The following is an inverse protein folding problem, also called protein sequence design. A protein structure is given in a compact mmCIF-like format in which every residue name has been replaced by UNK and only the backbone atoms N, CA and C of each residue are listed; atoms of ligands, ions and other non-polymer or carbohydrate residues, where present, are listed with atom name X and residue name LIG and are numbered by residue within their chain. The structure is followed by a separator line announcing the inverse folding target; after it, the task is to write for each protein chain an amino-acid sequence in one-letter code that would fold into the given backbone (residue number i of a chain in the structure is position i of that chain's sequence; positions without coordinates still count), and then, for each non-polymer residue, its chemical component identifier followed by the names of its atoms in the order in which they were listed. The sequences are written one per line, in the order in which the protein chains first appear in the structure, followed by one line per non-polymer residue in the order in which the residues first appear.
data_IF_500810058133
#
_entry.id   IF_500810058133
#
_cell.length_a   1.000
_cell.length_b   1.000
_cell.length_c   1.000
_cell.angle_alpha   90.00
_cell.angle_beta   90.00
_cell.angle_gamma   90.00
#
_symmetry.space_group_name_H-M   'P 1'
#
loop_
_entity.id
_entity.type
_entity.pdbx_description
1 polymer ?
#
# COMPACT_ATOMS: atom_id res chain seq x y z
N UNK A 1 21.72 56.97 36.07
CA UNK A 1 22.50 58.21 36.28
C UNK A 1 23.74 58.50 36.26
N UNK A 2 24.83 58.96 35.78
CA UNK A 2 24.66 59.22 33.96
C UNK A 2 26.13 58.45 32.73
N UNK A 3 26.33 58.84 32.07
CA UNK A 3 26.35 59.44 30.32
C UNK A 3 27.40 58.84 29.95
N UNK A 4 26.89 58.63 28.37
CA UNK A 4 27.22 59.17 27.65
C UNK A 4 28.68 59.17 27.42
N UNK A 5 29.03 59.41 25.63
CA UNK A 5 28.86 59.39 24.40
C UNK A 5 29.76 59.38 23.18
N UNK A 6 29.08 58.65 22.31
CA UNK A 6 29.71 59.01 21.03
C UNK A 6 31.02 58.80 20.47
N UNK A 7 31.15 58.70 19.02
CA UNK A 7 30.53 59.54 17.72
C UNK A 7 31.54 58.57 16.88
N UNK A 8 30.71 58.96 15.42
CA UNK A 8 30.87 58.85 13.91
C UNK A 8 32.03 58.25 13.27
N UNK A 9 32.30 57.64 11.66
CA UNK A 9 31.16 58.26 10.96
C UNK A 9 32.15 57.87 9.63
N UNK A 10 31.23 57.21 8.35
CA UNK A 10 31.83 57.11 7.03
C UNK A 10 32.86 56.46 6.66
N UNK A 11 32.25 55.70 5.65
CA UNK A 11 33.32 55.37 3.74
C UNK A 11 32.62 54.40 3.28
N UNK A 12 31.94 54.97 2.55
CA UNK A 12 31.19 54.02 1.15
C UNK A 12 32.83 53.68 0.17
N UNK A 13 32.59 52.50 -0.30
CA UNK A 13 33.01 52.10 -1.54
C UNK A 13 32.57 50.63 -1.72
N UNK A 14 31.50 50.99 -2.77
CA UNK A 14 30.59 50.07 -3.70
C UNK A 14 31.31 49.17 -4.27
N UNK A 15 31.90 47.89 -4.65
CA UNK A 15 32.74 47.17 -5.78
C UNK A 15 31.74 46.29 -6.20
N UNK A 16 30.74 46.49 -7.15
CA UNK A 16 30.15 45.72 -7.89
C UNK A 16 31.27 44.84 -8.56
N UNK A 17 31.18 43.54 -7.72
CA UNK A 17 31.76 42.19 -8.65
C UNK A 17 30.83 41.18 -9.47
N UNK A 18 31.02 40.72 -10.72
CA UNK A 18 30.26 40.29 -11.41
C UNK A 18 30.72 38.72 -10.89
N UNK A 19 29.85 37.90 -10.35
CA UNK A 19 29.64 36.29 -10.02
C UNK A 19 29.50 35.72 -11.55
N UNK A 20 30.47 35.59 -11.81
CA UNK A 20 30.70 34.22 -13.17
C UNK A 20 30.15 32.76 -12.95
N UNK A 21 28.74 32.44 -13.31
CA UNK A 21 28.46 31.03 -13.48
C UNK A 21 29.76 30.45 -13.70
N UNK A 22 30.65 29.78 -13.43
CA UNK A 22 31.17 29.00 -14.01
C UNK A 22 31.98 27.63 -12.84
N UNK A 23 30.64 27.12 -12.23
CA UNK A 23 30.81 26.34 -11.06
C UNK A 23 30.16 24.91 -11.31
N UNK A 24 29.40 25.04 -12.01
CA UNK A 24 28.38 23.98 -12.75
C UNK A 24 28.80 22.87 -13.88
N UNK A 25 29.67 22.88 -14.61
CA UNK A 25 29.87 22.93 -15.84
C UNK A 25 31.09 21.52 -15.58
N UNK A 26 31.96 21.46 -14.72
CA UNK A 26 32.95 20.57 -14.65
C UNK A 26 32.48 18.78 -14.43
N UNK A 27 31.60 18.71 -13.71
CA UNK A 27 30.99 17.05 -13.25
C UNK A 27 30.57 16.17 -14.50
N UNK A 28 30.12 17.34 -15.80
CA UNK A 28 29.16 16.96 -16.69
C UNK A 28 30.53 16.37 -17.50
N UNK A 29 31.74 16.35 -17.64
CA UNK A 29 32.41 15.83 -18.79
C UNK A 29 33.28 14.72 -18.87
N UNK A 30 33.02 14.06 -18.00
CA UNK A 30 33.61 12.92 -17.28
C UNK A 30 32.98 11.10 -17.36
N UNK A 31 31.44 11.89 -17.39
CA UNK A 31 30.79 10.87 -17.64
C UNK A 31 30.37 10.24 -19.09
N UNK A 32 30.81 9.93 -19.87
CA UNK A 32 30.84 9.64 -21.45
C UNK A 32 31.20 7.95 -21.53
N UNK A 33 29.49 7.60 -21.18
CA UNK A 33 29.62 6.02 -21.38
C UNK A 33 29.39 5.96 -22.65
N UNK A 34 29.80 5.71 -23.64
CA UNK A 34 29.97 4.81 -24.93
C UNK A 34 28.62 4.33 -24.76
N UNK A 35 27.82 4.58 -25.47
CA UNK A 35 27.11 3.54 -26.11
C UNK A 35 27.24 3.48 -27.75
N UNK A 36 27.76 1.85 -27.68
CA UNK A 36 27.99 0.96 -28.53
C UNK A 36 26.73 0.07 -28.77
N UNK A 37 26.33 0.80 -29.50
CA UNK A 37 25.03 0.05 -30.39
C UNK A 37 25.72 -1.12 -31.14
N UNK A 38 26.10 -2.05 -31.16
CA UNK A 38 26.84 -3.18 -31.93
C UNK A 38 25.53 -3.71 -32.87
N UNK A 39 25.18 -2.94 -33.96
CA UNK A 39 24.06 -3.74 -34.79
C UNK A 39 25.23 -4.76 -35.85
N UNK A 40 25.08 -5.62 -35.99
CA UNK A 40 25.44 -6.71 -36.73
C UNK A 40 24.31 -7.41 -37.64
N UNK A 41 24.00 -6.98 -38.69
CA UNK A 41 23.47 -6.98 -40.17
C UNK A 41 24.66 -7.51 -40.73
N UNK A 42 24.65 -8.49 -41.19
CA UNK A 42 25.40 -9.76 -42.84
C UNK A 42 26.52 -10.61 -42.78
N UNK A 43 25.91 -11.89 -43.30
CA UNK A 43 25.63 -12.04 -44.13
C UNK A 43 26.86 -12.57 -44.86
N UNK A 44 27.03 -13.90 -44.77
CA UNK A 44 27.34 -14.85 -46.05
C UNK A 44 28.11 -16.57 -45.87
N UNK A 45 27.22 -17.78 -46.07
CA UNK A 45 27.58 -18.34 -46.52
C UNK A 45 28.54 -19.48 -46.67
N UNK A 46 28.15 -20.73 -46.55
CA UNK A 46 28.96 -21.93 -47.04
C UNK A 46 29.79 -22.83 -46.07
N UNK A 47 29.29 -24.03 -45.66
CA UNK A 47 29.75 -25.05 -46.47
C UNK A 47 29.36 -26.54 -45.57
N UNK A 48 28.80 -27.43 -46.14
CA UNK A 48 28.78 -29.00 -46.29
C UNK A 48 29.29 -29.65 -45.48
N UNK A 49 28.77 -30.85 -44.92
CA UNK A 49 29.28 -32.35 -44.78
C UNK A 49 28.09 -33.11 -43.94
N UNK A 50 27.62 -34.03 -44.07
CA UNK A 50 26.79 -35.14 -44.38
C UNK A 50 26.87 -35.96 -42.82
N UNK A 51 25.09 -35.92 -42.52
CA UNK A 51 24.84 -36.92 -42.29
C UNK A 51 25.35 -38.35 -41.21
N UNK A 52 24.79 -39.17 -40.47
CA UNK A 52 23.99 -40.06 -40.80
C UNK A 52 22.43 -39.95 -39.94
N UNK A 53 21.46 -40.25 -39.85
CA UNK A 53 20.55 -40.96 -39.38
C UNK A 53 20.28 -41.66 -38.33
N UNK A 54 19.37 -41.61 -37.38
CA UNK A 54 18.84 -42.88 -37.00
C UNK A 54 17.29 -42.15 -36.53
N UNK A 55 16.23 -43.19 -37.05
CA UNK A 55 14.74 -43.30 -36.41
C UNK A 55 14.93 -43.44 -35.38
N UNK A 56 13.99 -43.02 -34.51
CA UNK A 56 13.29 -43.75 -33.27
C UNK A 56 11.79 -43.32 -33.13
N UNK A 57 10.55 -43.47 -34.13
CA UNK A 57 9.29 -43.54 -33.84
C UNK A 57 8.86 -44.05 -32.45
N UNK A 58 8.42 -43.93 -31.39
CA UNK A 58 6.94 -43.96 -30.76
C UNK A 58 6.53 -43.36 -29.68
N UNK A 59 5.33 -43.28 -30.03
CA UNK A 59 4.11 -43.47 -28.94
C UNK A 59 3.96 -42.10 -28.13
N UNK A 60 3.37 -41.02 -27.88
CA UNK A 60 2.31 -40.47 -27.09
C UNK A 60 0.77 -40.27 -27.75
N UNK A 61 0.07 -40.57 -26.90
CA UNK A 61 -1.11 -40.02 -27.76
C UNK A 61 -1.54 -38.93 -27.45
N UNK A 62 -2.08 -38.05 -28.46
CA UNK A 62 -2.70 -36.61 -28.51
C UNK A 62 -4.07 -36.95 -28.05
N UNK A 63 -3.84 -36.44 -26.37
CA UNK A 63 -5.07 -35.68 -25.76
C UNK A 63 -5.34 -34.55 -26.71
N UNK A 64 -6.74 -34.18 -27.23
CA UNK A 64 -7.40 -32.90 -27.80
C UNK A 64 -7.72 -31.82 -26.75
N UNK A 65 -6.45 -31.04 -26.36
CA UNK A 65 -6.86 -29.95 -25.51
C UNK A 65 -7.91 -28.65 -26.35
N UNK A 66 -8.99 -29.27 -25.45
CA UNK A 66 -10.18 -28.09 -26.02
C UNK A 66 -9.45 -26.62 -25.24
N UNK A 67 -9.31 -25.68 -26.38
CA UNK A 67 -8.92 -24.09 -25.87
C UNK A 67 -10.59 -23.66 -25.25
N UNK A 68 -10.04 -23.54 -24.03
CA UNK A 68 -11.07 -22.45 -23.35
C UNK A 68 -10.41 -20.90 -23.45
N UNK A 69 -11.36 -20.28 -24.39
CA UNK A 69 -11.26 -19.19 -24.57
C UNK A 69 -10.92 -18.43 -22.91
N UNK A 70 -9.96 -17.58 -22.64
CA UNK A 70 -9.64 -17.23 -21.07
C UNK A 70 -10.52 -15.39 -21.84
N UNK A 71 -11.36 -15.44 -20.80
CA UNK A 71 -12.04 -13.90 -21.01
C UNK A 71 -11.02 -13.18 -20.22
N UNK A 72 -10.20 -12.62 -21.00
CA UNK A 72 -9.23 -11.26 -20.29
C UNK A 72 -10.53 -10.49 -19.55
N UNK A 73 -9.59 -10.27 -18.41
CA UNK A 73 -10.17 -8.85 -17.50
C UNK A 73 -10.10 -7.99 -18.39
N UNK A 74 -11.23 -6.88 -18.63
CA UNK A 74 -10.72 -5.51 -18.86
C UNK A 74 -10.11 -4.60 -18.51
N UNK A 75 -9.14 -3.93 -19.26
CA UNK A 75 -8.12 -3.37 -18.92
C UNK A 75 -8.52 -2.24 -17.83
N UNK A 76 -7.88 -1.43 -17.02
CA UNK A 76 -8.10 -0.42 -15.71
C UNK A 76 -8.78 0.56 -16.27
N UNK A 77 -8.32 0.97 -18.02
CA UNK A 77 -8.83 2.28 -18.61
C UNK A 77 -10.05 2.08 -18.63
N UNK A 78 -10.84 0.91 -18.39
CA UNK A 78 -12.63 0.80 -18.27
C UNK A 78 -13.12 1.03 -17.51
N UNK A 79 -12.34 1.12 -16.04
CA UNK A 79 -13.11 1.25 -14.90
C UNK A 79 -12.99 3.54 -14.51
N UNK A 80 -11.75 3.47 -15.27
CA UNK A 80 -11.92 4.73 -14.77
C UNK A 80 -12.29 5.69 -15.84
N UNK A 81 -12.38 5.11 -16.76
CA UNK A 81 -12.96 6.17 -17.82
C UNK A 81 -14.74 6.19 -17.83
N UNK A 82 -15.57 6.24 -16.72
CA UNK A 82 -16.81 5.82 -16.57
C UNK A 82 -17.11 7.50 -16.00
N UNK A 83 -18.01 8.36 -16.88
CA UNK A 83 -18.23 9.48 -16.35
C UNK A 83 -19.21 9.17 -14.52
N UNK A 84 -18.11 10.16 -13.75
CA UNK A 84 -18.90 10.56 -12.45
C UNK A 84 -20.12 10.82 -12.72
N UNK A 85 -21.56 10.75 -12.72
CA UNK A 85 -22.12 11.60 -12.52
C UNK A 85 -22.33 12.20 -11.05
N UNK A 86 -22.38 13.62 -10.64
CA UNK A 86 -22.03 14.30 -9.71
C UNK A 86 -23.51 13.78 -8.79
N UNK A 87 -22.83 13.32 -7.96
CA UNK A 87 -23.92 12.85 -6.67
C UNK A 87 -23.99 13.63 -5.85
N UNK A 88 -24.93 14.70 -5.76
CA UNK A 88 -25.36 15.97 -4.95
C UNK A 88 -24.71 15.69 -3.13
N UNK A 89 -23.27 15.75 -3.10
CA UNK A 89 -22.89 16.08 -1.39
C UNK A 89 -23.39 17.01 -1.01
N UNK A 90 -24.83 16.46 -0.58
CA UNK A 90 -25.20 17.50 0.83
C UNK A 90 -24.38 17.04 2.37
N UNK A 91 -23.33 18.19 2.16
CA UNK A 91 -22.31 17.64 3.25
C UNK A 91 -23.24 18.15 4.70
N UNK A 92 -23.63 17.37 5.72
CA UNK A 92 -24.04 17.44 6.82
C UNK A 92 -22.92 17.91 7.27
N UNK A 93 -22.79 19.21 7.85
CA UNK A 93 -21.63 19.68 9.19
C UNK A 93 -22.46 19.56 10.15
N UNK A 94 -22.38 18.81 10.89
CA UNK A 94 -22.79 19.07 12.14
C UNK A 94 -22.19 19.87 13.25
N UNK A 95 -23.09 20.77 13.43
CA UNK A 95 -22.46 22.01 14.21
C UNK A 95 -23.23 21.86 15.62
N UNK A 96 -22.87 21.29 16.72
CA UNK A 96 -23.28 21.71 17.62
C UNK A 96 -24.06 22.93 18.28
N UNK A 97 -24.93 22.72 18.69
CA UNK A 97 -25.93 23.49 19.62
C UNK A 97 -26.69 23.44 20.14
N UNK A 98 -26.40 23.87 21.37
CA UNK A 98 -27.47 23.60 22.91
C UNK A 98 -28.33 24.84 22.72
N UNK A 99 -29.67 24.28 22.67
CA UNK A 99 -30.67 25.04 23.17
C UNK A 99 -32.41 24.49 23.16
N UNK A 100 -32.57 24.32 23.98
CA UNK A 100 -33.86 23.97 24.25
C UNK A 100 -34.89 24.90 24.21
N UNK A 101 -35.85 24.36 23.47
CA UNK A 101 -37.40 25.04 23.37
C UNK A 101 -38.96 24.07 22.87
N UNK A 102 -39.39 23.29 24.30
CA UNK A 102 -40.38 22.47 24.07
C UNK A 102 -41.71 23.25 23.26
N UNK A 103 -42.25 22.18 22.12
CA UNK A 103 -43.48 22.50 21.49
C UNK A 103 -44.06 20.84 21.90
N UNK A 104 -45.62 21.22 21.59
CA UNK A 104 -46.66 20.57 22.82
C UNK A 104 -46.77 19.54 21.49
N UNK A 105 -47.41 18.11 22.08
CA UNK A 105 -47.69 16.59 21.37
C UNK A 105 -48.76 17.02 21.51
N UNK A 106 -49.38 16.81 20.00
CA UNK A 106 -51.05 16.77 19.58
C UNK A 106 -51.04 15.15 20.10
N UNK A 107 -51.48 14.28 20.84
CA UNK A 107 -52.58 13.26 20.81
C UNK A 107 -53.38 12.94 20.05
N UNK A 108 -53.42 11.91 19.19
CA UNK A 108 -54.24 11.58 18.47
C UNK A 108 -53.82 9.95 18.64
N UNK A 109 -54.87 9.32 19.23
CA UNK A 109 -55.02 8.16 19.51
C UNK A 109 -55.74 7.07 18.53
N UNK A 110 -54.75 6.27 18.02
CA UNK A 110 -55.65 5.22 17.16
C UNK A 110 -54.48 4.03 18.25
N UNK A 111 -54.96 2.76 18.26
CA UNK A 111 -54.99 1.64 18.96
C UNK A 111 -54.06 0.75 18.19
N UNK A 112 -52.77 1.09 18.49
CA UNK A 112 -51.64 0.04 18.18
C UNK A 112 -51.66 -1.32 18.96
N UNK A 113 -51.93 -2.19 18.72
CA UNK A 113 -51.89 -3.48 19.27
C UNK A 113 -50.39 -3.76 20.14
N UNK A 114 -50.63 -3.81 20.96
CA UNK A 114 -49.51 -3.82 22.11
C UNK A 114 -49.03 -5.35 21.71
N UNK A 115 -48.25 -5.45 20.98
CA UNK A 115 -47.17 -6.57 20.75
C UNK A 115 -45.74 -6.49 21.89
N UNK A 116 -46.60 -7.28 23.19
CA UNK A 116 -45.12 -6.98 24.19
C UNK A 116 -44.48 -7.58 23.72
N UNK A 117 -42.95 -6.87 23.39
CA UNK A 117 -41.53 -7.54 23.34
C UNK A 117 -41.13 -8.08 24.41
N UNK A 118 -41.17 -9.40 24.29
CA UNK A 118 -40.66 -10.23 25.40
C UNK A 118 -39.29 -10.20 25.11
N UNK A 119 -38.21 -9.38 26.15
CA UNK A 119 -37.22 -9.08 25.92
C UNK A 119 -36.21 -10.50 26.95
N UNK A 120 -35.82 -11.15 26.39
CA UNK A 120 -35.18 -12.57 27.31
C UNK A 120 -34.06 -11.99 28.34
N UNK A 121 -34.53 -12.49 29.49
CA UNK A 121 -34.29 -12.26 30.82
C UNK A 121 -32.26 -12.31 30.86
N UNK A 122 -31.66 -13.14 29.78
CA UNK A 122 -30.32 -13.13 29.67
C UNK A 122 -29.60 -11.80 28.97
N UNK A 123 -30.45 -11.32 28.22
CA UNK A 123 -29.95 -10.33 27.55
C UNK A 123 -30.39 -8.82 28.34
N UNK A 124 -31.24 -9.02 29.06
CA UNK A 124 -30.77 -7.94 30.38
C UNK A 124 -29.73 -8.14 31.35
N UNK A 125 -29.83 -9.62 31.98
CA UNK A 125 -28.51 -9.76 32.74
C UNK A 125 -26.97 -9.14 31.75
N UNK A 126 -26.63 -9.39 30.49
CA UNK A 126 -25.66 -9.29 29.74
C UNK A 126 -25.34 -7.69 29.42
N UNK A 127 -26.62 -7.05 29.74
CA UNK A 127 -26.78 -5.76 28.91
C UNK A 127 -26.42 -5.11 30.74
N UNK A 128 -26.76 -5.78 31.62
CA UNK A 128 -26.33 -5.12 33.27
C UNK A 128 -25.16 -5.58 33.33
N UNK A 129 -24.00 -6.51 32.57
CA UNK A 129 -22.64 -6.63 32.78
C UNK A 129 -22.16 -8.17 33.80
N UNK A 130 -23.72 -8.28 34.14
CA UNK A 130 -23.94 -10.10 34.49
C UNK A 130 -23.37 -10.70 33.80
N UNK A 131 -23.14 -12.05 34.27
CA UNK A 131 -22.18 -13.46 34.03
C UNK A 131 -23.21 -14.31 33.45
N UNK A 132 -23.16 -14.47 31.81
CA UNK A 132 -24.83 -15.04 31.68
C UNK A 132 -23.79 -16.68 31.20
N UNK A 133 -24.39 -18.01 31.70
CA UNK A 133 -24.45 -19.06 31.57
C UNK A 133 -25.17 -19.10 30.05
N UNK A 134 -24.41 -19.34 29.29
CA UNK A 134 -25.19 -19.44 27.49
C UNK A 134 -25.98 -20.77 27.59
N UNK A 135 -25.33 -21.92 28.13
CA UNK A 135 -24.90 -23.79 27.65
C UNK A 135 -26.21 -23.72 28.58
N UNK A 136 -27.01 -23.25 29.04
CA UNK A 136 -28.42 -23.67 30.02
C UNK A 136 -29.48 -22.68 29.02
N UNK A 137 -29.58 -22.09 28.26
CA UNK A 137 -29.79 -21.27 27.34
C UNK A 137 -30.58 -21.94 25.89
N UNK A 138 -31.73 -22.06 25.43
CA UNK A 138 -32.36 -23.28 24.96
C UNK A 138 -31.57 -22.39 23.09
N UNK A 139 -30.89 -23.42 22.21
CA UNK A 139 -29.96 -22.92 21.24
C UNK A 139 -31.12 -21.99 20.47
N UNK A 140 -32.37 -22.13 20.12
CA UNK A 140 -33.28 -21.69 19.30
C UNK A 140 -32.80 -20.38 19.56
N UNK A 141 -33.35 -20.10 21.13
CA UNK A 141 -33.61 -18.32 21.40
C UNK A 141 -31.96 -18.30 21.38
N UNK A 142 -31.07 -18.60 21.81
CA UNK A 142 -29.30 -18.23 21.46
C UNK A 142 -29.38 -17.45 19.78
N UNK A 143 -30.00 -18.58 18.48
CA UNK A 143 -30.28 -17.90 17.66
C UNK A 143 -30.58 -17.21 17.11
N UNK A 144 -31.86 -16.75 17.33
CA UNK A 144 -33.05 -16.02 17.53
C UNK A 144 -32.41 -14.18 18.08
N UNK A 145 -32.04 -14.41 19.05
CA UNK A 145 -30.85 -13.31 19.63
C UNK A 145 -29.87 -13.29 19.10
N UNK A 146 -29.04 -13.82 18.00
CA UNK A 146 -27.58 -13.80 17.62
C UNK A 146 -26.95 -12.31 17.20
N UNK A 147 -27.66 -11.83 17.04
CA UNK A 147 -27.61 -9.98 16.46
C UNK A 147 -26.89 -9.34 17.76
N UNK A 148 -27.89 -9.79 18.96
CA UNK A 148 -27.39 -9.04 20.28
C UNK A 148 -25.95 -9.02 20.75
N UNK A 149 -26.14 -10.95 20.88
CA UNK A 149 -25.04 -11.54 21.43
C UNK A 149 -23.87 -11.14 20.58
N UNK A 150 -24.07 -11.13 19.13
CA UNK A 150 -22.74 -10.67 18.65
C UNK A 150 -22.05 -9.25 18.55
N UNK A 151 -22.61 -8.07 19.69
CA UNK A 151 -22.33 -7.09 19.82
C UNK A 151 -21.84 -7.00 21.04
N UNK A 152 -21.66 -8.29 22.05
CA UNK A 152 -21.52 -8.36 23.00
C UNK A 152 -20.09 -9.09 23.28
N UNK A 153 -19.23 -8.63 24.28
CA UNK A 153 -17.62 -9.55 23.87
C UNK A 153 -18.25 -11.13 24.82
N UNK A 154 -18.77 -11.34 25.34
CA UNK A 154 -18.96 -13.05 25.91
C UNK A 154 -20.11 -13.62 25.18
N UNK A 155 -20.91 -13.06 24.05
CA UNK A 155 -21.66 -13.67 23.23
C UNK A 155 -21.15 -13.78 22.45
N UNK A 156 -20.02 -12.80 21.58
CA UNK A 156 -19.54 -12.97 20.80
C UNK A 156 -18.47 -13.95 20.48
N UNK A 157 -17.94 -14.18 21.62
CA UNK A 157 -16.89 -15.49 21.63
C UNK A 157 -17.72 -16.48 21.79
N UNK A 158 -18.94 -16.91 22.85
CA UNK A 158 -19.63 -18.09 22.30
C UNK A 158 -20.32 -18.47 21.01
N UNK A 159 -21.10 -17.65 20.49
CA UNK A 159 -21.04 -17.72 19.19
C UNK A 159 -20.10 -18.50 18.34
N UNK A 160 -18.83 -17.54 18.17
CA UNK A 160 -17.76 -17.89 17.36
C UNK A 160 -17.33 -19.47 18.06
N UNK A 161 -16.96 -19.79 19.16
CA UNK A 161 -17.16 -21.28 19.46
C UNK A 161 -18.47 -22.40 18.96
N UNK A 162 -19.65 -21.97 19.18
CA UNK A 162 -20.62 -22.95 18.46
C UNK A 162 -20.84 -23.26 16.93
N UNK A 163 -20.35 -21.91 16.58
CA UNK A 163 -20.20 -22.23 14.79
C UNK A 163 -18.46 -22.88 14.61
N UNK A 164 -17.61 -22.87 15.47
CA UNK A 164 -16.41 -23.69 15.34
C UNK A 164 -16.74 -24.87 15.92
N UNK A 165 -17.65 -25.65 16.80
CA UNK A 165 -18.06 -26.99 17.31
C UNK A 165 -18.86 -27.34 15.76
N UNK A 166 -19.94 -26.95 15.09
CA UNK A 166 -20.66 -26.93 14.47
C UNK A 166 -20.94 -26.26 13.28
N UNK A 167 -19.64 -26.20 12.23
CA UNK A 167 -19.91 -25.63 11.20
C UNK A 167 -20.87 -25.50 10.50
N UNK A 168 -22.09 -25.82 9.97
CA UNK A 168 -23.08 -25.71 9.40
C UNK A 168 -24.16 -25.01 10.04
N UNK A 169 -24.37 -24.68 11.18
CA UNK A 169 -24.85 -23.52 11.36
C UNK A 169 -25.06 -22.08 11.45
N UNK A 170 -23.68 -21.65 10.41
CA UNK A 170 -23.22 -20.76 9.64
C UNK A 170 -24.11 -20.18 9.10
N UNK A 171 -24.43 -21.20 7.74
CA UNK A 171 -25.22 -21.17 6.88
C UNK A 171 -26.55 -21.70 6.77
N UNK A 172 -26.82 -22.54 8.24
CA UNK A 172 -28.43 -23.16 8.27
C UNK A 172 -29.21 -22.53 9.25
N UNK A 173 -28.34 -21.78 10.48
CA UNK A 173 -29.57 -20.88 11.17
C UNK A 173 -28.96 -19.84 11.32
N UNK A 174 -27.75 -19.67 11.24
CA UNK A 174 -27.64 -17.47 11.43
C UNK A 174 -27.44 -17.01 10.86
N UNK A 175 -26.90 -17.40 8.94
CA UNK A 175 -26.44 -15.89 8.10
C UNK A 175 -28.52 -15.94 7.93
N UNK A 176 -29.17 -16.60 7.68
CA UNK A 176 -30.76 -16.12 7.48
C UNK A 176 -31.09 -15.30 8.53
N UNK A 177 -30.77 -15.05 9.55
CA UNK A 177 -31.63 -13.99 10.69
C UNK A 177 -30.54 -12.98 10.78
N UNK A 178 -29.66 -13.19 10.32
CA UNK A 178 -28.74 -11.77 10.73
C UNK A 178 -28.19 -10.97 9.39
N UNK A 179 -28.19 -11.40 7.83
CA UNK A 179 -28.26 -10.86 6.79
C UNK A 179 -28.69 -9.48 6.65
N UNK A 180 -29.69 -9.00 6.91
CA UNK A 180 -30.76 -7.90 6.72
C UNK A 180 -29.76 -6.88 7.97
N UNK A 181 -28.20 -7.56 8.80
CA UNK A 181 -28.07 -6.84 10.19
C UNK A 181 -26.25 -7.03 9.71
N UNK A 182 -25.88 -7.17 8.31
CA UNK A 182 -24.43 -7.97 8.36
C UNK A 182 -23.79 -6.81 8.49
N UNK A 183 -24.21 -5.90 7.60
CA UNK A 183 -23.38 -4.09 7.72
C UNK A 183 -23.41 -3.62 8.93
N UNK A 184 -24.47 -3.22 9.79
CA UNK A 184 -23.84 -3.08 11.20
C UNK A 184 -23.38 -3.99 12.08
N UNK A 185 -23.36 -5.31 11.97
CA UNK A 185 -22.30 -6.22 12.69
C UNK A 185 -20.66 -6.04 12.25
N UNK A 186 -20.75 -5.78 10.92
CA UNK A 186 -19.59 -5.70 9.95
C UNK A 186 -18.81 -4.59 10.83
N UNK A 187 -19.29 -3.68 11.22
CA UNK A 187 -19.39 -2.03 11.19
C UNK A 187 -18.65 -2.14 13.23
N UNK A 188 -19.45 -2.96 13.67
CA UNK A 188 -19.32 -3.29 15.02
C UNK A 188 -18.33 -3.78 15.83
N UNK A 189 -17.74 -3.04 16.82
CA UNK A 189 -16.41 -3.78 17.81
C UNK A 189 -16.20 -5.22 17.89
N UNK A 190 -17.29 -5.67 18.16
CA UNK A 190 -17.17 -7.43 18.35
C UNK A 190 -18.05 -8.31 17.11
N UNK A 191 -19.39 -7.24 16.92
CA UNK A 191 -19.89 -7.77 15.57
C UNK A 191 -18.98 -8.24 14.24
N UNK A 192 -18.03 -7.66 14.18
CA UNK A 192 -16.93 -7.97 13.06
C UNK A 192 -15.96 -9.06 13.16
N UNK A 193 -15.81 -10.02 14.47
CA UNK A 193 -15.07 -10.80 14.61
C UNK A 193 -16.01 -12.11 14.61
N UNK A 194 -17.25 -11.84 14.91
CA UNK A 194 -18.55 -12.98 14.28
C UNK A 194 -18.57 -12.87 12.88
N UNK A 195 -18.50 -12.29 12.32
CA UNK A 195 -19.38 -12.03 11.17
C UNK A 195 -18.15 -12.68 10.10
N UNK A 196 -16.48 -12.47 10.59
CA UNK A 196 -15.71 -12.84 10.12
C UNK A 196 -16.01 -14.71 10.18
N UNK A 197 -15.85 -15.25 11.24
CA UNK A 197 -16.75 -16.22 12.05
C UNK A 197 -17.38 -17.23 11.11
N UNK A 198 -18.69 -16.38 10.57
CA UNK A 198 -19.86 -16.70 10.09
C UNK A 198 -19.44 -16.45 8.60
N UNK A 199 -18.71 -16.26 7.84
CA UNK A 199 -17.64 -16.01 6.09
C UNK A 199 -17.06 -17.23 5.98
N UNK A 200 -16.66 -17.82 7.21
CA UNK A 200 -15.27 -19.31 6.85
C UNK A 200 -16.17 -20.15 6.27
N UNK A 201 -18.10 -20.05 6.63
CA UNK A 201 -18.25 -21.27 6.56
C UNK A 201 -19.68 -21.38 5.42
N UNK A 202 -19.78 -20.05 5.17
CA UNK A 202 -20.91 -19.70 3.96
C UNK A 202 -20.54 -20.04 3.09
N UNK A 203 -21.42 -20.98 1.99
CA UNK A 203 -21.21 -21.03 0.71
C UNK A 203 -21.05 -19.86 -0.04
N UNK A 204 -20.50 -20.17 -1.19
CA UNK A 204 -20.26 -18.94 -2.44
C UNK A 204 -21.35 -18.69 -2.83
N UNK A 205 -22.57 -19.02 -2.93
CA UNK A 205 -24.20 -18.76 -3.41
C UNK A 205 -24.89 -17.81 -1.82
N UNK A 206 -24.41 -17.45 -0.81
CA UNK A 206 -24.52 -16.58 0.25
C UNK A 206 -23.11 -15.71 0.23
N UNK A 207 -22.08 -15.75 -0.22
CA UNK A 207 -20.92 -14.96 -0.16
C UNK A 207 -21.33 -13.85 -1.36
N UNK A 208 -22.09 -14.59 -2.51
CA UNK A 208 -22.11 -14.01 -3.86
C UNK A 208 -23.32 -12.68 -3.04
N UNK A 209 -24.36 -13.30 -2.26
CA UNK A 209 -25.71 -12.51 -1.68
C UNK A 209 -25.29 -11.07 -0.99
N UNK A 210 -24.39 -11.94 -0.28
CA UNK A 210 -23.39 -10.72 0.52
C UNK A 210 -22.63 -9.21 -0.73
N UNK A 211 -21.95 -10.22 -1.56
CA UNK A 211 -21.64 -8.66 -2.40
C UNK A 211 -22.53 -8.41 -3.23
N UNK A 212 -23.27 -8.48 -3.59
CA UNK A 212 -24.63 -8.26 -4.91
C UNK A 212 -25.44 -7.59 -3.78
N UNK A 213 -25.83 -7.66 -2.27
CA UNK A 213 -26.81 -7.06 -1.69
C UNK A 213 -26.63 -5.63 -0.99
N UNK A 214 -25.07 -6.21 -0.71
CA UNK A 214 -24.86 -5.27 0.62
C UNK A 214 -23.20 -4.69 0.32
N UNK A 215 -22.17 -5.51 -0.36
CA UNK A 215 -21.10 -4.38 -0.80
C UNK A 215 -21.51 -3.59 -1.68
N UNK A 216 -21.88 -3.70 -2.59
CA UNK A 216 -22.10 -2.60 -3.77
C UNK A 216 -22.36 -1.09 -3.22
N UNK A 217 -23.56 -1.36 -1.78
CA UNK A 217 -23.58 0.07 -1.66
C UNK A 217 -22.81 0.57 -0.12
N UNK A 218 -22.27 -0.05 0.53
CA UNK A 218 -21.87 0.22 1.50
C UNK A 218 -20.05 0.09 1.89
N UNK A 219 -19.47 -0.60 0.21
CA UNK A 219 -18.10 -0.59 0.17
C UNK A 219 -17.13 -0.03 0.87
N UNK A 220 -16.90 1.31 0.48
CA UNK A 220 -16.23 2.14 1.02
C UNK A 220 -16.57 2.58 2.34
N UNK A 221 -17.78 2.69 3.23
CA UNK A 221 -17.75 2.62 4.71
C UNK A 221 -17.21 1.90 5.11
N UNK A 222 -17.14 -0.03 4.32
CA UNK A 222 -16.81 -1.22 5.13
C UNK A 222 -14.89 -0.57 5.14
N UNK A 223 -14.84 -0.68 4.09
CA UNK A 223 -13.29 -0.69 3.89
C UNK A 223 -12.40 0.65 4.52
N UNK A 224 -13.21 1.88 4.97
CA UNK A 224 -12.37 2.84 5.95
C UNK A 224 -13.06 2.86 6.89
N UNK A 225 -14.08 1.46 7.71
CA UNK A 225 -14.05 1.08 8.86
C UNK A 225 -12.87 0.16 9.82
N UNK A 226 -12.14 0.72 10.98
CA UNK A 226 -11.20 -0.23 11.17
C UNK A 226 -11.17 -1.38 11.71
N UNK A 227 -12.74 -1.78 11.61
CA UNK A 227 -13.65 -3.15 11.90
C UNK A 227 -14.02 -4.13 10.50
N UNK A 228 -14.59 -3.24 9.73
CA UNK A 228 -15.12 -3.78 8.17
C UNK A 228 -14.27 -3.84 7.74
N UNK A 229 -12.84 -2.94 7.54
CA UNK A 229 -11.69 -3.45 6.92
C UNK A 229 -11.20 -5.42 6.92
N UNK A 230 -11.66 -5.62 8.07
CA UNK A 230 -10.97 -7.19 8.60
C UNK A 230 -12.21 -7.93 7.80
N UNK A 231 -13.29 -7.53 7.59
CA UNK A 231 -14.36 -8.45 6.96
C UNK A 231 -13.94 -8.53 5.52
N UNK A 232 -13.59 -7.32 5.31
CA UNK A 232 -13.42 -7.66 3.41
C UNK A 232 -12.32 -8.46 3.29
N UNK A 233 -11.25 -8.65 3.95
CA UNK A 233 -9.94 -9.16 3.82
C UNK A 233 -10.16 -10.54 4.37
N UNK A 234 -11.50 -11.01 4.93
CA UNK A 234 -11.90 -12.33 5.38
C UNK A 234 -12.88 -13.34 4.02
N UNK A 235 -13.48 -11.74 3.56
CA UNK A 235 -14.15 -11.95 2.42
C UNK A 235 -13.29 -12.48 1.75
N UNK A 236 -11.98 -11.43 0.84
CA UNK A 236 -11.37 -12.04 -0.19
C UNK A 236 -10.77 -13.56 0.12
N UNK A 237 -10.12 -13.94 1.23
CA UNK A 237 -9.34 -15.34 1.77
C UNK A 237 -10.91 -16.35 0.98
N UNK A 238 -11.78 -16.08 1.27
CA UNK A 238 -12.98 -16.73 0.73
C UNK A 238 -13.41 -16.92 -0.57
N UNK A 239 -12.66 -15.65 -1.51
CA UNK A 239 -13.28 -15.80 -2.86
C UNK A 239 -12.40 -15.82 -3.64
N UNK A 240 -10.75 -15.23 -3.65
CA UNK A 240 -10.13 -15.28 -4.36
C UNK A 240 -9.53 -15.94 -5.46
N UNK A 241 -10.02 -17.26 -5.58
CA UNK A 241 -10.24 -18.26 -6.19
C UNK A 241 -11.70 -18.10 -7.29
N UNK A 242 -12.59 -17.51 -6.80
CA UNK A 242 -13.50 -17.78 -7.90
C UNK A 242 -13.64 -16.37 -8.54
N UNK A 243 -13.63 -16.92 -9.79
CA UNK A 243 -13.86 -15.78 -10.81
C UNK A 243 -14.68 -15.33 -11.21
N UNK A 244 -16.32 -15.56 -10.35
CA UNK A 244 -17.37 -14.94 -11.07
C UNK A 244 -17.18 -13.82 -9.54
N UNK A 245 -17.46 -14.31 -8.10
CA UNK A 245 -17.33 -12.98 -7.13
C UNK A 245 -15.75 -12.11 -6.89
N UNK A 246 -14.71 -12.68 -7.64
CA UNK A 246 -13.86 -11.56 -8.21
C UNK A 246 -13.74 -10.42 -9.24
N UNK A 247 -14.52 -10.92 -10.18
CA UNK A 247 -15.01 -10.28 -10.46
C UNK A 247 -16.09 -8.82 -10.54
N UNK A 248 -17.08 -9.45 -9.60
CA UNK A 248 -17.86 -8.51 -9.00
C UNK A 248 -17.17 -7.51 -7.83
N UNK A 249 -15.98 -8.31 -6.85
CA UNK A 249 -15.06 -7.45 -6.24
C UNK A 249 -14.20 -6.62 -7.10
N UNK A 250 -13.74 -6.90 -8.18
CA UNK A 250 -12.93 -5.80 -8.99
C UNK A 250 -13.88 -4.76 -9.24
N UNK A 251 -14.84 -4.50 -9.46
CA UNK A 251 -15.96 -3.64 -9.89
C UNK A 251 -16.21 -2.93 -8.63
N UNK A 252 -15.96 -3.08 -7.67
CA UNK A 252 -15.87 -2.35 -6.56
C UNK A 252 -14.53 -1.45 -6.23
N UNK A 253 -13.41 -2.60 -6.21
CA UNK A 253 -12.00 -2.35 -6.14
C UNK A 253 -11.42 -1.31 -6.74
N UNK A 254 -11.15 -1.59 -8.06
CA UNK A 254 -10.09 -1.09 -8.38
C UNK A 254 -10.67 0.40 -9.13
N UNK A 255 -12.19 1.00 -8.87
CA UNK A 255 -12.47 2.15 -9.60
C UNK A 255 -12.13 3.42 -8.25
N UNK A 256 -12.51 2.80 -6.98
CA UNK A 256 -11.64 3.29 -5.22
C UNK A 256 -10.51 3.15 -5.19
N UNK A 257 -9.81 2.40 -5.99
CA UNK A 257 -8.16 1.72 -5.56
C UNK A 257 -7.09 2.99 -5.03
N UNK A 258 -7.74 4.30 -5.36
CA UNK A 258 -6.37 5.12 -4.97
C UNK A 258 -7.05 5.57 -3.26
N UNK A 259 -8.20 5.71 -3.07
CA UNK A 259 -8.81 5.91 -1.83
C UNK A 259 -8.42 4.83 -1.28
N UNK A 260 -8.64 3.52 -1.08
CA UNK A 260 -8.57 2.38 -0.87
C UNK A 260 -7.09 2.20 -0.03
N UNK A 261 -5.74 3.00 -0.95
CA UNK A 261 -4.42 2.68 -0.82
C UNK A 261 -4.07 4.13 -0.21
N UNK A 262 -4.64 4.82 0.25
CA UNK A 262 -4.62 6.26 0.94
C UNK A 262 -4.95 6.26 1.88
N UNK A 263 -6.07 5.30 2.50
CA UNK A 263 -6.84 5.72 3.79
C UNK A 263 -5.81 4.27 4.97
N UNK A 264 -5.77 5.34 6.08
CA UNK A 264 -5.19 3.68 6.63
C UNK A 264 -5.40 2.75 7.03
N UNK A 265 -6.69 2.45 7.29
CA UNK A 265 -7.62 0.83 7.61
C UNK A 265 -7.80 0.23 6.42
N UNK A 266 -8.12 0.90 4.90
CA UNK A 266 -8.19 0.05 3.74
C UNK A 266 -7.27 -0.27 2.88
N UNK A 267 -5.70 -0.01 3.81
CA UNK A 267 -4.30 -0.20 3.40
C UNK A 267 -4.47 -1.41 3.15
N UNK A 268 -4.78 -2.19 4.08
CA UNK A 268 -5.04 -3.83 4.52
C UNK A 268 -5.26 -4.26 3.42
N UNK A 269 -6.60 -4.10 2.55
CA UNK A 269 -7.15 -4.64 1.80
C UNK A 269 -6.28 -4.69 0.32
N UNK A 270 -5.77 -3.96 0.33
CA UNK A 270 -4.68 -3.51 -1.13
C UNK A 270 -3.47 -4.65 -0.99
N UNK A 271 -2.85 -4.74 0.37
CA UNK A 271 -1.91 -5.84 0.52
C UNK A 271 -2.40 -7.01 0.96
N UNK A 272 -3.20 -7.63 1.52
CA UNK A 272 -4.17 -8.53 1.46
C UNK A 272 -4.44 -8.97 -0.11
N UNK A 273 -5.44 -7.71 -1.24
CA UNK A 273 -5.20 -8.64 -2.83
C UNK A 273 -4.15 -9.07 -3.59
N UNK A 274 -2.79 -8.15 -3.26
CA UNK A 274 -1.73 -8.35 -3.75
C UNK A 274 -1.32 -9.51 -3.20
N UNK A 275 -1.33 -10.14 -2.00
CA UNK A 275 -0.68 -11.27 -1.51
C UNK A 275 -1.67 -12.58 -2.09
N UNK A 276 -3.02 -12.55 -2.05
CA UNK A 276 -4.13 -13.55 -2.94
C UNK A 276 -3.83 -13.62 -4.41
N UNK A 277 -3.83 -12.67 -5.25
CA UNK A 277 -4.83 -12.66 -5.89
C UNK A 277 -2.49 -12.54 -6.97
N UNK A 278 -2.45 -13.43 -7.68
CA UNK A 278 -1.37 -14.06 -8.44
C UNK A 278 -1.15 -13.55 -9.86
N UNK A 279 -0.35 -13.50 -10.87
CA UNK A 279 -0.06 -13.16 -11.95
C UNK A 279 -1.12 -14.07 -12.67
N UNK A 280 -1.27 -13.96 -13.88
CA UNK A 280 -1.84 -12.62 -14.49
C UNK A 280 -2.94 -11.54 -13.73
N UNK A 281 -3.55 -12.24 -12.81
CA UNK A 281 -5.07 -11.48 -12.31
C UNK A 281 -4.78 -10.14 -11.54
N UNK A 282 -3.52 -10.61 -10.95
CA UNK A 282 -3.08 -9.15 -10.09
C UNK A 282 -2.38 -7.61 -11.12
N UNK A 283 -1.93 -7.90 -12.36
CA UNK A 283 -1.56 -7.31 -13.36
C UNK A 283 -1.80 -6.35 -13.48
N UNK A 284 -2.93 -5.49 -13.41
CA UNK A 284 -3.77 -4.68 -13.25
C UNK A 284 -3.96 -3.72 -11.66
N UNK A 285 -3.42 -4.10 -10.97
CA UNK A 285 -3.16 -3.78 -9.80
C UNK A 285 -1.54 -3.36 -9.61
N UNK A 286 -0.67 -3.94 -10.52
CA UNK A 286 0.53 -3.51 -10.28
C UNK A 286 0.99 -2.41 -10.85
N UNK A 287 -0.13 -2.56 -12.49
CA UNK A 287 0.37 -1.43 -13.50
C UNK A 287 -0.47 -0.28 -12.77
N UNK A 288 -1.37 -0.32 -11.52
CA UNK A 288 -2.05 1.13 -11.39
C UNK A 288 -0.98 1.22 -10.54
N UNK A 289 -0.15 0.70 -9.43
CA UNK A 289 0.63 1.09 -8.92
C UNK A 289 1.64 1.30 -9.20
N UNK A 290 2.37 1.45 -10.39
CA UNK A 290 3.34 1.91 -11.60
C UNK A 290 3.19 3.73 -11.80
N UNK A 291 1.84 3.68 -12.27
CA UNK A 291 1.22 4.40 -12.83
C UNK A 291 1.23 5.61 -11.91
N UNK A 292 0.82 5.44 -10.69
CA UNK A 292 0.63 6.48 -9.40
C UNK A 292 1.53 6.51 -8.28
N UNK A 293 2.68 5.98 -8.63
CA UNK A 293 4.21 5.92 -7.96
C UNK A 293 4.82 7.10 -7.57
N UNK A 294 4.06 8.16 -7.52
CA UNK A 294 4.39 9.59 -7.04
C UNK A 294 3.83 9.50 -6.05
N UNK A 295 2.43 10.03 -6.35
CA UNK A 295 0.92 9.79 -4.97
C UNK A 295 1.09 8.86 -4.34
N UNK A 296 1.48 7.85 -4.48
CA UNK A 296 1.23 6.40 -3.34
C UNK A 296 2.82 7.11 -2.98
N UNK A 297 3.79 7.12 -3.50
CA UNK A 297 5.58 7.07 -2.51
C UNK A 297 5.38 8.15 -1.21
N UNK A 298 4.89 9.66 -2.19
CA UNK A 298 4.56 10.85 -0.90
C UNK A 298 3.66 11.04 0.23
N UNK A 299 2.69 9.61 0.72
CA UNK A 299 1.61 9.92 1.26
C UNK A 299 1.75 8.68 2.24
N UNK A 300 1.92 9.45 3.59
CA UNK A 300 2.06 9.22 4.66
C UNK A 300 1.72 7.55 5.05
N UNK A 301 0.72 7.05 4.72
CA UNK A 301 0.00 5.62 4.86
C UNK A 301 0.81 4.54 3.35
N UNK A 302 0.52 4.95 2.31
CA UNK A 302 0.21 4.51 1.01
C UNK A 302 1.67 4.21 1.08
N UNK A 303 3.04 5.14 1.37
CA UNK A 303 3.98 4.92 0.74
C UNK A 303 4.38 3.22 1.44
N UNK A 304 4.18 3.11 2.78
CA UNK A 304 4.35 1.78 3.59
C UNK A 304 3.33 0.68 2.96
N UNK A 305 2.86 1.23 2.63
CA UNK A 305 1.65 -0.02 1.45
C UNK A 305 2.08 -0.54 0.29
N UNK A 306 3.12 0.40 -0.59
CA UNK A 306 3.61 0.51 -1.21
C UNK A 306 4.87 -0.66 -1.35
N UNK A 307 5.50 -0.40 -0.56
CA UNK A 307 6.66 -0.96 -0.01
C UNK A 307 5.97 -2.39 0.18
N UNK A 308 5.10 -2.79 0.59
CA UNK A 308 4.46 -4.35 1.42
C UNK A 308 3.82 -4.85 0.00
N UNK A 309 3.37 -4.14 -0.75
CA UNK A 309 2.73 -4.75 -1.73
C UNK A 309 4.15 -5.22 -3.24
N UNK A 310 4.96 -4.41 -3.19
CA UNK A 310 6.21 -5.09 -3.66
C UNK A 310 6.85 -6.18 -3.66
N UNK A 311 6.78 -6.13 -1.81
CA UNK A 311 7.32 -7.24 -0.87
C UNK A 311 6.13 -8.57 -1.28
N UNK A 312 5.03 -8.11 -1.55
CA UNK A 312 4.07 -9.24 -1.38
C UNK A 312 3.74 -10.02 -3.36
N UNK A 313 4.35 -9.19 -4.28
CA UNK A 313 4.36 -9.59 -5.38
C UNK A 313 5.25 -10.88 -5.64
N UNK A 314 5.18 -11.81 -6.19
CA UNK A 314 6.12 -13.19 -6.57
C UNK A 314 6.91 -13.42 -7.71
N UNK A 315 6.10 -12.95 -8.57
CA UNK A 315 6.80 -12.59 -10.07
C UNK A 315 7.94 -11.81 -10.15
N UNK A 316 9.27 -11.62 -10.18
CA UNK A 316 10.30 -11.17 -10.17
C UNK A 316 10.06 -9.50 -11.30
N UNK A 317 9.72 -9.85 -12.51
CA UNK A 317 9.10 -8.69 -13.42
C UNK A 317 8.64 -8.00 -12.93
N UNK A 318 7.23 -8.46 -12.19
CA UNK A 318 6.32 -7.33 -11.73
C UNK A 318 6.91 -6.32 -10.26
N UNK A 319 7.56 -7.52 -9.54
CA UNK A 319 8.29 -6.65 -8.88
C UNK A 319 9.72 -5.44 -9.29
N UNK A 320 10.56 -5.70 -10.53
CA UNK A 320 11.14 -5.11 -11.00
C UNK A 320 10.42 -3.68 -11.27
N UNK A 321 9.15 -4.24 -12.23
CA UNK A 321 8.46 -2.48 -12.72
C UNK A 321 8.15 -2.13 -11.55
N UNK A 322 7.51 -2.15 -10.47
CA UNK A 322 7.12 -1.47 -9.38
C UNK A 322 8.97 -0.53 -8.74
N UNK A 323 9.91 -1.20 -8.71
CA UNK A 323 10.91 -0.53 -8.33
C UNK A 323 11.30 0.25 -9.40
N UNK A 324 11.26 -0.35 -10.70
CA UNK A 324 11.54 0.79 -12.23
C UNK A 324 10.54 1.96 -11.84
N UNK A 325 9.49 2.03 -11.45
CA UNK A 325 8.77 3.47 -11.69
C UNK A 325 9.04 4.39 -10.06
N UNK A 326 9.79 3.85 -9.28
CA UNK A 326 9.96 4.07 -7.77
C UNK A 326 11.63 4.91 -8.92
N UNK A 327 12.43 4.38 -9.31
CA UNK A 327 13.71 4.84 -9.59
C UNK A 327 13.24 6.18 -10.88
N UNK A 328 12.54 5.91 -11.48
CA UNK A 328 12.36 6.84 -12.26
C UNK A 328 11.66 8.11 -11.75
N UNK A 329 11.26 8.51 -10.59
CA UNK A 329 10.52 9.09 -10.21
C UNK A 329 11.30 9.67 -8.58
N UNK A 330 12.55 9.13 -8.43
CA UNK A 330 13.54 9.23 -7.33
C UNK A 330 13.34 10.55 -7.21
N UNK A 331 14.31 11.31 -7.59
CA UNK A 331 14.85 12.51 -7.89
C UNK A 331 13.41 13.84 -7.10
N UNK A 332 12.30 13.28 -7.30
CA UNK A 332 11.74 13.56 -6.37
C UNK A 332 10.55 13.59 -5.04
N UNK A 333 11.28 12.28 -4.74
CA UNK A 333 10.89 11.43 -3.71
C UNK A 333 12.53 11.49 -2.85
N UNK A 334 13.60 12.17 -3.00
CA UNK A 334 15.14 12.15 -1.96
C UNK A 334 14.32 13.19 -0.64
N UNK A 335 13.95 14.35 -1.17
CA UNK A 335 13.75 15.53 -0.03
C UNK A 335 12.04 15.01 0.72
N UNK A 336 11.92 14.33 -0.14
CA UNK A 336 10.19 13.90 0.50
C UNK A 336 9.91 13.14 1.71
N UNK A 337 9.34 13.71 3.01
CA UNK A 337 9.22 13.12 4.41
C UNK A 337 9.29 11.93 4.10
N UNK A 338 8.51 10.99 3.39
CA UNK A 338 7.85 10.12 2.96
C UNK A 338 8.57 9.01 1.94
N UNK A 339 8.61 9.64 1.02
CA UNK A 339 9.27 9.25 -0.70
C UNK A 339 10.67 9.09 -0.38
N UNK A 340 11.91 9.52 0.76
CA UNK A 340 12.80 8.94 0.90
C UNK A 340 12.95 7.90 1.64
N UNK A 341 12.27 7.28 2.11
CA UNK A 341 11.62 5.96 2.63
C UNK A 341 11.73 4.68 1.85
N UNK A 342 10.90 5.30 0.58
CA UNK A 342 10.34 4.36 -0.40
C UNK A 342 11.70 3.97 -1.15
N UNK A 343 12.66 5.24 -1.65
CA UNK A 343 13.61 5.50 -1.94
C UNK A 343 15.14 4.19 -1.58
N UNK A 344 15.21 4.64 -0.80
CA UNK A 344 16.04 3.43 -0.06
C UNK A 344 15.36 1.88 -0.02
N UNK A 345 13.83 1.70 0.26
CA UNK A 345 13.88 0.95 0.52
C UNK A 345 13.69 0.00 -1.01
N UNK A 346 14.01 0.87 -2.29
CA UNK A 346 14.11 0.44 -3.54
C UNK A 346 15.32 -0.07 -3.65
N UNK A 347 16.31 0.88 -3.13
CA UNK A 347 17.63 0.52 -3.36
C UNK A 347 18.25 -1.12 -2.61
N UNK A 348 17.64 -1.14 -1.41
CA UNK A 348 17.81 -2.33 -1.03
C UNK A 348 17.37 -3.96 -0.95
N UNK A 349 17.00 -3.71 -2.91
CA UNK A 349 16.16 -5.05 -3.47
C UNK A 349 17.80 -5.23 -4.33
N UNK A 350 18.75 -4.76 -4.15
CA UNK A 350 20.03 -4.95 -5.12
C UNK A 350 19.78 -5.25 -6.28
N UNK A 351 18.89 -4.81 -7.13
CA UNK A 351 18.87 -4.43 -8.68
C UNK A 351 19.48 -3.63 -9.30
N UNK A 352 20.56 -3.99 -10.09
CA UNK A 352 21.61 -3.22 -10.83
C UNK A 352 20.94 -1.84 -11.47
N UNK A 353 19.82 -2.01 -11.93
CA UNK A 353 18.94 -1.49 -13.37
C UNK A 353 18.68 -0.27 -12.36
N UNK A 354 17.99 -0.59 -10.90
CA UNK A 354 16.76 0.43 -10.51
C UNK A 354 18.19 0.70 -9.64
N UNK A 355 19.18 0.22 -9.41
CA UNK A 355 20.13 1.23 -8.19
C UNK A 355 21.25 2.43 -9.21
N UNK A 356 21.34 2.04 -10.21
CA UNK A 356 22.29 2.97 -11.10
C UNK A 356 21.00 4.06 -11.62
N UNK A 357 20.35 3.97 -11.60
CA UNK A 357 18.93 5.25 -11.87
C UNK A 357 18.88 5.93 -10.86
N UNK A 358 18.60 5.32 -9.73
CA UNK A 358 18.53 6.06 -8.26
C UNK A 358 19.89 7.09 -8.01
N UNK A 359 21.25 6.15 -8.15
CA UNK A 359 22.41 6.72 -7.59
C UNK A 359 23.01 7.63 -8.49
N UNK A 360 22.33 7.62 -10.22
CA UNK A 360 23.01 8.58 -11.33
C UNK A 360 21.94 9.82 -10.83
N UNK A 361 20.66 9.78 -10.53
CA UNK A 361 20.27 10.92 -10.31
C UNK A 361 20.50 11.28 -8.71
N UNK A 362 20.55 10.40 -7.97
CA UNK A 362 21.23 11.42 -6.60
C UNK A 362 23.00 12.34 -6.66
N UNK A 363 23.33 11.65 -7.57
CA UNK A 363 24.61 12.33 -7.74
C UNK A 363 24.69 13.52 -8.87
N UNK A 364 23.75 13.70 -9.82
CA UNK A 364 23.22 14.36 -10.52
C UNK A 364 23.54 15.99 -9.94
N UNK A 365 22.45 15.85 -9.13
CA UNK A 365 22.84 17.15 -7.91
C UNK A 365 22.76 17.02 -6.17
N UNK A 366 24.31 16.51 -6.17
CA UNK A 366 25.18 15.69 -4.94
C UNK A 366 25.06 16.48 -4.08
N UNK A 367 25.24 18.22 -4.31
CA UNK A 367 25.38 18.92 -3.01
C UNK A 367 24.14 19.24 -2.42
N UNK A 368 23.23 19.38 -3.76
CA UNK A 368 21.67 19.61 -3.19
C UNK A 368 21.30 18.75 -2.19
N UNK A 369 21.31 17.59 -2.53
CA UNK A 369 20.74 16.59 -1.70
C UNK A 369 21.77 16.10 -0.43
N UNK A 370 22.52 16.06 -0.79
CA UNK A 370 23.06 16.10 0.70
C UNK A 370 22.99 16.53 1.95
N UNK A 371 22.86 18.12 1.64
CA UNK A 371 22.51 19.04 2.25
C UNK A 371 21.21 19.25 2.82
N UNK A 372 20.33 18.60 2.52
CA UNK A 372 19.36 17.86 3.17
C UNK A 372 18.28 17.18 3.78
N UNK A 373 17.58 17.31 4.35
CA UNK A 373 17.23 16.61 5.93
C UNK A 373 16.43 14.82 5.76
N UNK A 374 15.93 14.96 4.36
CA UNK A 374 15.40 13.80 4.09
C UNK A 374 16.19 12.89 3.11
N UNK A 375 16.66 13.67 2.33
CA UNK A 375 17.97 13.15 1.24
C UNK A 375 19.72 12.47 2.07
N UNK A 376 19.63 13.18 2.63
CA UNK A 376 21.10 12.59 3.58
C UNK A 376 20.58 11.26 3.66
N UNK A 377 19.53 10.49 4.14
CA UNK A 377 19.54 9.64 4.87
C UNK A 377 19.40 8.52 3.29
N UNK A 378 18.74 8.70 2.48
CA UNK A 378 19.09 8.29 0.89
C UNK A 378 20.60 8.31 0.39
N UNK A 379 21.74 8.97 0.58
CA UNK A 379 22.62 9.30 0.60
C UNK A 379 23.47 7.73 0.90
N UNK A 380 23.59 7.79 2.32
CA UNK A 380 23.91 6.37 2.82
C UNK A 380 23.55 4.73 2.21
N UNK A 381 22.36 4.92 1.83
CA UNK A 381 21.66 3.35 1.00
C UNK A 381 22.95 3.87 -0.39
N UNK A 382 22.46 5.08 -1.24
CA UNK A 382 23.61 5.11 -2.30
C UNK A 382 24.74 4.48 -2.22
N UNK A 383 25.78 5.13 -1.24
CA UNK A 383 27.16 4.75 -0.79
C UNK A 383 27.14 2.75 -0.54
N UNK A 384 26.12 2.62 -0.13
CA UNK A 384 26.33 1.20 0.27
C UNK A 384 26.10 0.40 -1.52
N UNK A 385 25.42 0.89 -1.97
CA UNK A 385 24.95 -0.11 -2.96
C UNK A 385 25.71 0.48 -4.71
N UNK A 386 26.65 1.47 -4.31
CA UNK A 386 27.38 1.91 -5.46
C UNK A 386 28.52 0.46 -6.04
N UNK A 387 28.52 0.65 -7.02
CA UNK A 387 30.51 -0.09 -7.34
C UNK A 387 31.22 0.62 -6.96
N UNK A 388 32.68 0.55 -6.69
CA UNK A 388 34.01 0.67 -6.36
C UNK A 388 34.22 2.17 -6.74
N UNK A 389 34.02 2.18 -8.90
CA UNK A 389 34.58 3.29 -9.58
C UNK A 389 33.75 4.54 -8.86
N UNK A 390 32.71 4.23 -8.75
CA UNK A 390 31.63 5.19 -8.42
C UNK A 390 31.82 5.86 -7.34
N UNK A 391 32.30 5.25 -6.35
CA UNK A 391 32.72 5.35 -4.56
C UNK A 391 33.97 5.86 -4.52
N UNK A 392 34.83 5.90 -5.31
CA UNK A 392 36.44 6.49 -5.55
C UNK A 392 35.82 7.72 -6.43
N UNK A 393 34.96 7.95 -7.29
CA UNK A 393 34.68 9.42 -7.65
C UNK A 393 34.38 10.14 -6.30
N UNK A 394 33.07 9.96 -6.38
CA UNK A 394 32.22 10.71 -5.04
C UNK A 394 33.35 10.97 -3.76
N UNK A 395 34.57 10.07 -3.39
CA UNK A 395 35.07 10.30 -2.60
C UNK A 395 36.51 11.44 -3.18
N UNK A 396 36.48 11.20 -4.30
CA UNK A 396 37.91 12.45 -4.97
C UNK A 396 37.16 13.66 -5.29
N UNK A 397 35.48 13.83 -5.52
CA UNK A 397 34.93 15.06 -5.90
C UNK A 397 34.64 15.61 -4.56
N UNK A 398 34.26 15.13 -3.16
CA UNK A 398 34.20 15.33 -1.77
C UNK A 398 35.38 15.69 -1.35
N UNK A 399 37.03 15.25 -2.00
CA UNK A 399 38.30 16.23 -1.66
C UNK A 399 38.26 17.81 -1.75
N UNK A 400 37.24 17.98 -2.76
CA UNK A 400 37.20 19.44 -3.20
C UNK A 400 37.47 20.25 -1.95
N UNK A 401 38.38 21.43 -1.69
CA UNK A 401 38.41 21.90 -0.57
C UNK A 401 37.23 22.70 -0.36
N UNK A 402 36.77 23.56 -0.98
CA UNK A 402 35.73 23.97 -1.02
C UNK A 402 33.98 23.41 -0.57
N UNK A 403 33.73 22.43 -1.39
CA UNK A 403 32.90 21.40 -1.42
C UNK A 403 32.79 21.22 -0.01
N UNK A 404 33.96 20.39 0.96
CA UNK A 404 33.76 20.13 2.23
C UNK A 404 33.79 21.01 2.87
N UNK A 405 34.59 22.60 2.86
CA UNK A 405 34.08 23.46 4.08
C UNK A 405 32.93 23.64 3.70
N UNK A 406 31.82 23.63 2.85
CA UNK A 406 30.86 23.99 2.97
C UNK A 406 29.70 23.10 3.60
N UNK A 407 30.07 21.53 3.20
CA UNK A 407 29.57 20.29 4.31
C UNK A 407 29.72 20.52 5.10
N UNK A 408 30.84 20.67 5.88
CA UNK A 408 30.95 20.64 7.09
C UNK A 408 30.63 21.28 8.17
N UNK A 409 29.86 22.71 7.49
CA UNK A 409 29.35 23.53 8.30
C UNK A 409 27.50 23.21 7.98
N UNK A 410 27.09 22.63 7.29
CA UNK A 410 26.01 22.07 6.88
C UNK A 410 25.37 20.93 7.66
N UNK A 411 24.50 20.50 8.42
CA UNK A 411 24.12 20.31 9.66
C UNK A 411 23.65 18.88 9.16
N UNK A 412 23.25 18.47 8.03
CA UNK A 412 22.89 16.91 7.33
C UNK A 412 24.39 16.71 6.60
N UNK A 413 24.77 17.71 5.62
CA UNK A 413 26.12 17.61 4.70
C UNK A 413 27.33 16.90 6.38
N UNK A 414 27.33 17.33 7.46
CA UNK A 414 28.32 17.02 8.03
C UNK A 414 28.53 15.41 8.30
N UNK A 415 26.59 15.09 8.39
CA UNK A 415 26.76 13.52 8.47
C UNK A 415 27.42 12.47 7.10
N UNK A 416 26.75 13.27 6.17
CA UNK A 416 27.47 12.73 4.74
C UNK A 416 28.80 12.61 5.13
N UNK A 417 29.31 13.12 5.79
CA UNK A 417 31.40 13.58 5.38
C UNK A 417 31.64 12.17 6.15
N UNK A 418 31.45 12.54 7.71
CA UNK A 418 31.15 11.71 8.44
C UNK A 418 31.37 9.98 8.02
N UNK A 419 29.96 10.04 7.58
CA UNK A 419 29.94 8.43 7.02
C UNK A 419 31.13 8.29 6.00
N UNK A 420 31.10 8.68 4.85
CA UNK A 420 32.77 8.07 4.22
C UNK A 420 34.02 8.06 5.02
N UNK A 421 33.73 8.98 5.81
CA UNK A 421 34.86 9.13 6.86
C UNK A 421 35.24 7.65 7.52
N UNK A 422 34.03 7.27 8.43
CA UNK A 422 34.31 6.01 9.01
C UNK A 422 34.15 4.97 8.71
N UNK A 423 33.63 4.70 7.07
CA UNK A 423 33.12 3.77 5.88
C UNK A 423 34.54 3.30 5.57
N UNK A 424 35.90 4.35 5.08
CA UNK A 424 36.65 4.03 4.29
C UNK A 424 37.88 4.44 5.06
N UNK A 425 38.16 5.10 6.05
CA UNK A 425 39.34 5.21 6.14
C UNK A 425 40.14 4.23 7.58
N UNK A 426 39.05 2.49 7.83
CA UNK A 426 38.74 1.84 8.32
C UNK A 426 39.06 0.58 7.34
N UNK A 427 39.01 0.39 6.11
CA UNK A 427 39.02 -0.53 5.46
C UNK A 427 40.94 -0.21 4.76
N UNK A 428 42.01 0.97 5.13
CA UNK A 428 42.88 1.19 4.57
C UNK A 428 44.05 0.47 6.12
N UNK A 429 43.16 0.20 7.06
CA UNK A 429 43.91 -0.16 7.78
C UNK A 429 44.34 -2.01 8.49
N UNK A 430 44.08 -2.33 7.29
CA UNK A 430 44.09 -3.68 7.20
C UNK A 430 44.48 -4.41 6.01
N UNK A 431 45.13 -3.53 5.06
CA UNK A 431 46.00 -3.44 3.94
C UNK A 431 47.61 -3.96 4.63
N UNK A 432 47.94 -3.82 5.63
CA UNK A 432 49.40 -3.09 6.03
C UNK A 432 49.89 -4.23 6.87
N UNK A 433 49.52 -5.51 7.40
CA UNK A 433 50.26 -6.30 8.06
C UNK A 433 50.15 -7.42 7.64
N UNK A 434 51.20 -8.17 6.20
CA UNK A 434 51.51 -9.39 5.98
C UNK A 434 53.02 -9.08 5.66
#
# INVERSE_FOLDING_TARGET
MPTQENTTAKGNNAIKGSLNNSGTNIIMNNININNHIVNNNNVTENNQTNSPKEDINNIIPQKKQKSKTIQMTPPISMYINSPLQPQNNNMFICKSNKGHQSLPINKSSSPIASTNSYTPSFLIQMQNGQNVNYDIIPFQEIINNCYYLAKNQSGCRYLQKKIQEHPSIASDLIFPVIKDKIIDLTLDAFGNYFIQKVIEYLSLTELNEIFTKYLSVYFLKICFSSHGTRVIQKLLERVYIDEYIMSLFNTLFYPNLLELIVNQNSTHIVIKYVSLVKYPQNEPLVQFLCENALTISTHKHSCCTLQKCIGSVDLYAQKKMLLMSIAQISDQLFNDQFGNYITQFALSFEDRDVNMIIIQKYFFDFFTNISQKCSSNVFEKCIEHCDIDMKHNIIRNLCNQNMVNQLLFNMYGNYGIDLIYNKYSSSEGNAGGS
#
